data_IF_420755571928
#
_entry.id   IF_420755571928
#
_cell.length_a   1.000
_cell.length_b   1.000
_cell.length_c   1.000
_cell.angle_alpha   90.00
_cell.angle_beta   90.00
_cell.angle_gamma   90.00
#
_symmetry.space_group_name_H-M   'P 1'
#
loop_
_entity.id
_entity.type
_entity.pdbx_description
1 polymer ?
#
# COMPACT_ATOMS: atom_id res chain seq x y z
N UNK A 1 -5.30 15.62 -0.43
CA UNK A 1 -4.56 17.20 -0.51
C UNK A 1 -3.40 17.43 -0.64
N UNK A 2 -2.38 16.64 -0.60
CA UNK A 2 -1.21 16.88 -0.57
C UNK A 2 -0.56 16.72 -2.36
N UNK A 3 -0.99 15.69 -2.22
CA UNK A 3 -1.01 15.05 -4.08
C UNK A 3 -1.29 16.34 -4.81
N UNK A 4 -2.62 17.33 -4.76
CA UNK A 4 -3.12 18.03 -5.02
C UNK A 4 -1.78 19.41 -5.01
N UNK A 5 -1.65 19.70 -4.15
CA UNK A 5 -0.16 20.72 -3.90
C UNK A 5 0.77 20.30 -4.93
N UNK A 6 1.36 18.98 -4.83
CA UNK A 6 2.45 18.40 -5.70
C UNK A 6 2.05 18.72 -7.10
N UNK A 7 0.76 18.46 -7.59
CA UNK A 7 0.24 18.44 -8.88
C UNK A 7 -0.03 20.51 -9.19
N UNK A 8 -0.31 21.18 -8.24
CA UNK A 8 0.13 22.73 -8.93
C UNK A 8 1.49 22.95 -9.60
N UNK A 9 2.43 22.62 -8.97
CA UNK A 9 3.85 22.47 -9.76
C UNK A 9 4.17 21.98 -10.92
N UNK A 10 2.84 21.11 -11.74
CA UNK A 10 3.01 20.89 -13.25
C UNK A 10 1.79 21.36 -13.57
N UNK A 11 0.95 22.39 -13.13
CA UNK A 11 0.30 23.01 -14.33
C UNK A 11 -0.94 22.14 -14.06
N UNK A 12 -1.51 21.12 -13.49
CA UNK A 12 -2.40 20.07 -13.73
C UNK A 12 -3.86 20.59 -13.64
N UNK A 13 -4.73 20.23 -13.89
CA UNK A 13 -5.94 20.55 -13.72
C UNK A 13 -6.85 19.08 -12.72
N UNK A 14 -7.02 19.38 -11.69
CA UNK A 14 -6.75 18.05 -10.93
C UNK A 14 -8.50 18.58 -10.24
N UNK A 15 -9.56 17.21 -10.80
CA UNK A 15 -10.96 16.89 -10.03
C UNK A 15 -10.45 15.79 -9.20
N UNK A 16 -11.53 15.69 -8.01
CA UNK A 16 -11.48 14.97 -6.84
C UNK A 16 -13.08 14.55 -7.01
N UNK A 17 -13.08 13.27 -6.29
CA UNK A 17 -14.29 12.35 -5.97
C UNK A 17 -14.07 11.88 -4.44
N UNK A 18 -15.16 12.45 -3.67
CA UNK A 18 -14.95 11.71 -2.41
C UNK A 18 -16.43 11.97 -1.64
N UNK A 19 -16.85 10.89 -0.89
CA UNK A 19 -18.27 11.05 0.05
C UNK A 19 -18.53 12.07 0.38
N UNK A 20 -17.53 12.62 1.42
CA UNK A 20 -16.95 13.65 2.19
C UNK A 20 -17.05 14.85 2.11
N UNK A 21 -18.75 15.79 1.62
CA UNK A 21 -18.73 17.02 1.30
C UNK A 21 -17.98 17.99 2.26
N UNK A 22 -16.77 17.82 3.65
CA UNK A 22 -15.79 18.25 3.71
C UNK A 22 -14.25 18.04 3.58
N UNK A 23 -14.62 17.35 2.76
CA UNK A 23 -13.24 16.78 1.95
C UNK A 23 -11.86 17.41 2.30
N UNK A 24 -10.77 17.70 2.61
CA UNK A 24 -9.84 18.13 2.42
C UNK A 24 -9.45 18.65 1.30
N UNK A 25 -9.15 17.89 0.22
CA UNK A 25 -9.11 18.42 -0.96
C UNK A 25 -9.79 19.56 -1.56
N UNK A 26 -11.55 19.68 -0.91
CA UNK A 26 -12.21 20.62 -1.69
C UNK A 26 -12.03 21.82 -1.85
N UNK A 27 -10.97 22.41 -1.57
CA UNK A 27 -10.95 23.23 -1.60
C UNK A 27 -9.34 24.00 -2.17
N UNK A 28 -8.68 22.87 -2.55
CA UNK A 28 -7.72 23.29 -3.35
C UNK A 28 -7.89 22.69 -4.81
N UNK A 29 -8.51 21.33 -4.80
CA UNK A 29 -9.10 21.10 -6.82
C UNK A 29 -9.90 22.04 -6.87
N UNK A 30 -9.91 21.63 -8.49
CA UNK A 30 -10.04 22.51 -9.72
C UNK A 30 -11.59 22.32 -9.85
N UNK A 31 -11.84 20.92 -9.23
CA UNK A 31 -13.09 20.60 -9.11
C UNK A 31 -13.47 19.69 -8.21
N UNK A 32 -14.85 19.61 -7.65
CA UNK A 32 -14.88 18.55 -6.32
C UNK A 32 -16.59 17.86 -6.84
N UNK A 33 -16.39 16.45 -6.94
CA UNK A 33 -17.45 15.87 -6.68
C UNK A 33 -18.14 15.21 -5.85
N UNK A 34 -18.80 15.77 -4.78
CA UNK A 34 -19.39 14.47 -3.71
C UNK A 34 -19.96 13.34 -4.55
N UNK A 35 -19.52 12.36 -3.75
CA UNK A 35 -20.28 10.78 -4.58
C UNK A 35 -18.85 9.73 -3.65
N UNK A 36 -19.98 8.72 -3.74
CA UNK A 36 -19.34 7.54 -3.31
C UNK A 36 -18.21 6.51 -4.31
N UNK A 37 -17.48 5.91 -3.55
CA UNK A 37 -15.58 5.86 -3.98
C UNK A 37 -15.87 4.25 -4.58
N UNK A 38 -16.83 3.50 -4.28
CA UNK A 38 -17.59 2.38 -4.52
C UNK A 38 -18.84 1.87 -5.46
N UNK A 39 -19.58 2.61 -5.52
CA UNK A 39 -20.45 2.74 -6.34
C UNK A 39 -19.71 2.95 -8.04
N UNK A 40 -20.29 1.94 -8.84
CA UNK A 40 -20.03 1.83 -9.96
C UNK A 40 -20.14 3.49 -10.94
N UNK A 41 -21.66 3.42 -11.55
CA UNK A 41 -21.66 4.36 -12.31
C UNK A 41 -21.25 5.82 -11.89
N UNK A 42 -21.01 5.94 -10.43
CA UNK A 42 -20.48 7.39 -10.16
C UNK A 42 -19.08 7.48 -10.80
N UNK A 43 -18.57 6.26 -10.25
CA UNK A 43 -17.08 6.43 -10.14
C UNK A 43 -16.65 6.36 -11.63
N UNK A 44 -17.65 5.27 -13.15
CA UNK A 44 -17.72 5.97 -14.25
C UNK A 44 -17.77 6.89 -15.36
N UNK A 45 -18.76 7.75 -14.45
CA UNK A 45 -19.11 9.24 -14.52
C UNK A 45 -18.43 9.93 -14.42
N UNK A 46 -17.53 9.67 -13.35
CA UNK A 46 -16.74 11.25 -12.39
C UNK A 46 -15.10 10.72 -13.38
N UNK A 47 -14.90 9.15 -13.97
CA UNK A 47 -13.57 9.03 -14.50
C UNK A 47 -13.55 9.41 -16.54
N UNK A 48 -15.23 9.25 -16.92
CA UNK A 48 -15.28 9.36 -18.31
C UNK A 48 -14.59 10.72 -19.18
N UNK A 49 -14.55 11.62 -18.44
CA UNK A 49 -14.16 12.98 -19.19
C UNK A 49 -12.66 13.06 -18.96
N UNK A 50 -11.96 12.21 -18.18
CA UNK A 50 -10.18 12.82 -17.53
C UNK A 50 -9.40 12.35 -18.19
N UNK A 51 -8.39 12.63 -18.32
CA UNK A 51 -7.32 11.87 -19.28
C UNK A 51 -6.66 10.51 -18.26
N UNK A 52 -6.15 10.98 -17.09
CA UNK A 52 -5.51 10.18 -15.98
C UNK A 52 -6.40 9.98 -14.63
N UNK A 53 -6.62 8.98 -14.27
CA UNK A 53 -7.40 8.56 -13.16
C UNK A 53 -6.07 7.85 -12.14
N UNK A 54 -6.54 8.49 -10.90
CA UNK A 54 -5.44 7.97 -9.80
C UNK A 54 -6.53 7.56 -8.87
N UNK A 55 -5.70 7.09 -7.42
CA UNK A 55 -6.18 7.03 -6.07
C UNK A 55 -5.51 6.86 -5.34
N UNK A 56 -6.33 7.55 -4.07
CA UNK A 56 -5.30 7.72 -2.65
C UNK A 56 -5.59 7.29 -1.42
N UNK A 57 -6.92 6.39 -2.18
CA UNK A 57 -7.51 5.48 -0.63
C UNK A 57 -7.87 3.72 -1.69
N UNK A 58 -7.43 2.49 -1.34
CA UNK A 58 -7.73 1.37 -2.49
C UNK A 58 -9.47 0.94 -1.86
N UNK A 59 -10.27 1.25 -1.47
CA UNK A 59 -11.53 1.47 -1.16
C UNK A 59 -12.15 1.85 -2.42
N UNK A 60 -12.42 1.99 -3.44
CA UNK A 60 -12.46 1.91 -4.66
C UNK A 60 -13.33 0.51 -5.85
N UNK A 61 -14.25 1.06 -6.68
CA UNK A 61 -14.98 0.00 -7.17
C UNK A 61 -13.62 0.19 -8.83
N UNK A 62 -13.35 -1.03 -8.56
CA UNK A 62 -12.35 -1.66 -9.82
C UNK A 62 -12.84 -1.50 -10.71
N UNK A 63 -14.65 -2.27 -10.74
CA UNK A 63 -14.68 -2.68 -12.35
C UNK A 63 -15.54 -1.65 -12.77
N UNK A 64 -15.47 -0.36 -12.36
CA UNK A 64 -15.94 0.98 -12.93
C UNK A 64 -14.16 1.49 -13.15
N UNK A 65 -13.34 1.30 -12.64
CA UNK A 65 -11.63 1.70 -13.17
C UNK A 65 -11.75 0.89 -14.38
N UNK A 66 -11.34 -0.46 -14.59
CA UNK A 66 -11.62 -1.44 -15.74
C UNK A 66 -12.40 -0.97 -16.85
N UNK A 67 -13.24 -0.79 -16.96
CA UNK A 67 -14.14 0.00 -17.56
C UNK A 67 -13.69 1.13 -18.37
N UNK A 68 -13.50 2.35 -17.54
CA UNK A 68 -12.38 3.64 -18.07
C UNK A 68 -11.11 3.25 -18.62
N UNK A 69 -10.41 2.07 -18.24
CA UNK A 69 -9.06 1.34 -18.82
C UNK A 69 -9.58 0.37 -20.49
N UNK A 70 -10.97 -0.12 -19.96
CA UNK A 70 -11.27 -0.31 -21.58
C UNK A 70 -11.96 1.06 -21.98
N UNK A 71 -12.28 1.58 -22.04
CA UNK A 71 -12.35 3.15 -22.31
C UNK A 71 -11.00 3.68 -22.93
N UNK A 72 -10.40 3.38 -22.99
CA UNK A 72 -8.58 4.12 -23.27
C UNK A 72 -8.34 4.83 -22.97
N UNK A 73 -8.94 5.13 -20.96
CA UNK A 73 -8.47 6.35 -20.30
C UNK A 73 -7.56 5.45 -19.54
N UNK A 74 -6.39 6.32 -18.94
CA UNK A 74 -5.21 6.25 -18.00
C UNK A 74 -5.88 5.67 -17.11
N UNK A 75 -5.36 4.83 -16.43
CA UNK A 75 -6.17 4.59 -14.74
C UNK A 75 -4.25 4.08 -14.22
N UNK A 76 -3.90 4.62 -13.54
CA UNK A 76 -3.01 4.46 -12.52
C UNK A 76 -3.23 4.29 -10.87
N UNK A 77 -2.83 3.64 -10.00
CA UNK A 77 -2.00 2.46 -10.19
C UNK A 77 -3.45 1.46 -11.18
N UNK A 78 -2.94 0.70 -12.22
CA UNK A 78 -3.82 -0.48 -12.96
C UNK A 78 -4.81 -1.29 -12.52
N UNK A 79 -5.77 -1.07 -12.53
CA UNK A 79 -6.97 -1.52 -11.70
C UNK A 79 -6.81 -2.99 -11.28
N UNK A 80 -6.19 -3.77 -12.25
CA UNK A 80 -5.49 -5.50 -12.46
C UNK A 80 -4.56 -5.29 -10.96
N UNK A 81 -3.78 -4.35 -10.80
CA UNK A 81 -2.59 -4.48 -9.26
C UNK A 81 -3.63 -4.14 -7.83
N UNK A 82 -4.75 -2.96 -8.35
CA UNK A 82 -5.73 -3.01 -7.12
C UNK A 82 -6.22 -3.47 -7.01
N UNK A 83 -6.18 -4.85 -7.55
CA UNK A 83 -7.32 -5.84 -7.84
C UNK A 83 -6.34 -7.23 -6.62
N UNK A 84 -5.50 -7.69 -6.92
CA UNK A 84 -4.31 -7.91 -6.32
C UNK A 84 -4.14 -7.67 -5.15
N UNK A 85 -3.80 -5.90 -4.57
CA UNK A 85 -3.87 -5.91 -3.45
C UNK A 85 -4.94 -5.90 -2.62
N UNK A 86 -5.81 -5.28 -3.07
CA UNK A 86 -7.31 -5.25 -2.13
C UNK A 86 -7.55 -7.17 -1.44
N UNK A 87 -7.24 -8.24 -2.37
CA UNK A 87 -7.25 -9.12 -1.61
C UNK A 87 -5.88 -9.62 -1.05
N UNK A 88 -5.70 -10.01 0.11
CA UNK A 88 -4.77 -10.28 0.69
C UNK A 88 -4.59 -11.89 0.80
N UNK A 89 -5.47 -12.28 -0.04
CA UNK A 89 -5.02 -14.02 -0.21
C UNK A 89 -4.40 -13.99 -1.82
N UNK A 90 -4.93 -13.20 -2.79
CA UNK A 90 -4.07 -13.09 -3.77
C UNK A 90 -2.50 -12.30 -3.72
N UNK A 91 -2.98 -11.17 -2.87
CA UNK A 91 -1.31 -10.77 -2.60
C UNK A 91 -0.53 -11.62 -2.12
N UNK A 92 -0.73 -12.55 -1.41
CA UNK A 92 0.11 -13.37 -0.95
C UNK A 92 0.05 -14.79 -2.00
N UNK A 93 -0.80 -15.44 -2.87
CA UNK A 93 -0.54 -15.85 -3.96
C UNK A 93 0.71 -15.11 -4.49
N UNK A 94 0.46 -13.67 -5.07
CA UNK A 94 1.28 -13.25 -6.24
C UNK A 94 2.68 -13.29 -5.45
N UNK A 95 2.90 -12.93 -4.10
CA UNK A 95 4.37 -13.28 -2.90
C UNK A 95 5.08 -14.61 -3.76
N UNK A 96 3.80 -15.79 -3.24
CA UNK A 96 5.06 -17.08 -3.27
C UNK A 96 4.92 -17.21 -5.10
N UNK A 97 4.07 -16.85 -6.35
CA UNK A 97 4.35 -17.05 -7.40
C UNK A 97 5.96 -16.48 -7.98
N UNK A 98 5.91 -15.55 -7.06
CA UNK A 98 7.26 -14.35 -7.71
C UNK A 98 8.24 -14.89 -6.78
N UNK A 99 8.59 -15.24 -5.72
CA UNK A 99 9.39 -15.61 -5.05
C UNK A 99 9.81 -14.54 -3.89
N UNK A 100 8.67 -13.89 -3.27
CA UNK A 100 9.19 -12.81 -2.40
C UNK A 100 9.01 -13.44 -1.40
N UNK A 101 9.67 -12.92 -0.65
CA UNK A 101 9.89 -13.35 0.44
C UNK A 101 8.39 -12.51 1.55
N UNK A 102 7.76 -13.86 2.25
CA UNK A 102 6.70 -13.38 3.06
C UNK A 102 6.86 -14.59 4.29
N UNK A 103 5.91 -14.27 5.62
CA UNK A 103 5.47 -15.01 6.30
C UNK A 103 4.67 -16.24 5.40
N UNK A 104 5.01 -17.47 6.04
CA UNK A 104 3.78 -18.34 5.96
C UNK A 104 3.13 -18.20 6.05
N UNK A 105 1.97 -18.78 5.35
CA UNK A 105 0.38 -18.31 4.85
C UNK A 105 -0.27 -19.98 4.43
N UNK A 106 -1.90 -20.06 4.72
CA UNK A 106 -2.38 -20.77 4.38
C UNK A 106 -3.90 -19.72 3.90
N UNK A 107 -5.17 -20.22 3.22
CA UNK A 107 -5.99 -19.85 2.93
C UNK A 107 -7.23 -20.82 3.46
N UNK A 108 -7.80 -19.69 4.07
CA UNK A 108 -9.62 -20.83 4.35
C UNK A 108 -10.41 -19.87 3.69
N UNK A 109 -11.66 -21.12 3.57
CA UNK A 109 -12.77 -20.01 3.10
C UNK A 109 -13.49 -19.96 4.06
N UNK A 110 -13.36 -20.56 5.39
CA UNK A 110 -14.22 -20.46 6.71
C UNK A 110 -13.50 -20.99 8.13
N UNK A 111 -14.13 -20.99 9.17
CA UNK A 111 -13.26 -20.93 10.51
C UNK A 111 -13.43 -22.78 10.80
N UNK A 112 -14.13 -23.55 9.94
CA UNK A 112 -14.16 -25.22 10.37
C UNK A 112 -12.41 -25.22 9.80
N UNK A 113 -11.94 -24.70 8.64
CA UNK A 113 -10.60 -25.10 8.08
C UNK A 113 -9.55 -25.14 8.83
N UNK A 114 -9.94 -24.00 9.64
CA UNK A 114 -8.69 -23.53 10.55
C UNK A 114 -8.41 -24.84 11.35
N UNK A 115 -8.85 -25.36 11.68
CA UNK A 115 -8.63 -27.08 12.94
C UNK A 115 -7.77 -28.01 11.49
N UNK A 116 -7.49 -27.67 10.77
CA UNK A 116 -6.62 -28.66 9.89
C UNK A 116 -5.36 -28.51 9.91
N UNK A 117 -5.05 -26.85 10.42
CA UNK A 117 -3.65 -26.32 10.38
C UNK A 117 -3.22 -26.09 11.81
N UNK A 118 -3.79 -26.92 13.08
CA UNK A 118 -3.67 -26.87 13.88
C UNK A 118 -2.40 -27.21 14.82
N UNK A 119 -1.65 -27.56 13.73
CA UNK A 119 0.08 -27.83 14.40
C UNK A 119 1.13 -26.91 13.97
N UNK A 120 0.47 -26.23 13.24
CA UNK A 120 0.84 -24.51 12.73
C UNK A 120 0.72 -22.89 13.71
N UNK A 121 0.03 -23.32 14.88
CA UNK A 121 -0.14 -22.27 15.98
C UNK A 121 0.76 -21.84 15.95
N UNK A 122 1.26 -20.66 16.27
CA UNK A 122 0.23 -19.83 16.85
C UNK A 122 -0.17 -18.79 15.20
N UNK A 123 -0.94 -17.99 14.96
CA UNK A 123 -1.21 -17.19 13.67
C UNK A 123 -1.89 -16.04 13.61
N UNK A 124 -1.88 -15.07 13.10
CA UNK A 124 -3.29 -14.35 12.79
C UNK A 124 -3.57 -14.36 11.17
N UNK A 125 -4.82 -14.04 11.79
CA UNK A 125 -6.23 -14.21 10.67
C UNK A 125 -6.53 -13.17 10.09
N UNK A 126 -5.80 -12.71 9.14
CA UNK A 126 -6.27 -11.78 8.57
C UNK A 126 -7.20 -11.96 7.32
N UNK A 127 -8.87 -11.55 7.27
CA UNK A 127 -9.78 -11.42 6.26
C UNK A 127 -9.37 -10.75 4.95
N UNK A 128 -9.51 -11.87 3.96
CA UNK A 128 -9.24 -11.80 2.69
C UNK A 128 -9.63 -9.97 2.19
N UNK A 129 -10.28 -9.61 2.38
CA UNK A 129 -10.94 -8.22 1.56
C UNK A 129 -11.94 -7.51 2.89
N UNK A 130 -11.82 -6.20 2.55
CA UNK A 130 -12.73 -5.35 3.84
C UNK A 130 -11.86 -4.48 5.01
N UNK A 131 -10.35 -5.64 5.68
CA UNK A 131 -10.03 -5.06 7.02
C UNK A 131 -9.20 -4.01 6.28
N UNK A 132 -9.11 -2.83 7.14
CA UNK A 132 -7.76 -1.53 7.38
C UNK A 132 -8.02 -1.21 8.88
N UNK A 133 -7.08 -0.85 8.86
CA UNK A 133 -6.28 -0.60 10.36
C UNK A 133 -6.24 -1.07 11.79
N UNK A 134 -6.08 -2.32 11.01
CA UNK A 134 -6.26 -3.37 12.26
C UNK A 134 -7.38 -4.40 12.45
N UNK A 135 -8.89 -3.66 11.71
CA UNK A 135 -9.90 -4.24 11.56
C UNK A 135 -10.20 -5.27 11.01
N UNK A 136 -10.11 -6.69 11.01
CA UNK A 136 -10.42 -7.78 10.28
C UNK A 136 -9.09 -8.54 10.49
N UNK A 137 -8.35 -8.47 11.69
CA UNK A 137 -7.20 -9.25 12.28
C UNK A 137 -7.48 -9.53 13.47
N UNK A 138 -6.85 -10.75 13.56
CA UNK A 138 -7.15 -11.70 15.09
C UNK A 138 -5.77 -12.49 14.85
N UNK A 139 -5.88 -12.24 16.33
CA UNK A 139 -4.47 -13.15 16.55
C UNK A 139 -5.25 -14.52 17.53
N UNK A 140 -4.86 -15.70 16.63
CA UNK A 140 -5.28 -17.21 17.51
C UNK A 140 -4.25 -17.58 17.93
N UNK A 141 -3.88 -17.50 19.23
CA UNK A 141 -2.57 -18.12 19.84
C UNK A 141 -2.35 -19.59 19.87
N UNK A 142 -3.54 -19.95 19.85
CA UNK A 142 -3.61 -21.86 20.65
C UNK A 142 -5.14 -22.25 19.92
N UNK A 143 -5.39 -23.67 19.08
CA UNK A 143 -6.27 -24.29 18.64
C UNK A 143 -7.75 -24.02 19.65
N UNK A 144 -7.65 -24.03 20.88
CA UNK A 144 -9.04 -23.91 21.62
C UNK A 144 -9.13 -22.23 21.72
N UNK A 145 -8.63 -21.54 20.83
CA UNK A 145 -8.62 -19.93 20.51
C UNK A 145 -10.07 -19.72 19.17
N UNK A 146 -9.68 -20.98 18.61
CA UNK A 146 -10.72 -21.06 16.85
C UNK A 146 -11.74 -20.04 17.30
N UNK A 147 -12.83 -20.48 18.47
CA UNK A 147 -14.09 -19.43 18.88
C UNK A 147 -14.08 -18.05 18.54
N UNK A 148 -12.74 -17.01 18.30
CA UNK A 148 -12.90 -15.84 18.01
C UNK A 148 -12.02 -15.93 16.60
N UNK A 149 -11.66 -16.26 15.96
CA UNK A 149 -11.46 -16.49 14.44
C UNK A 149 -13.22 -16.20 13.75
N UNK A 150 -12.62 -15.45 12.50
CA UNK A 150 -13.94 -15.37 11.48
C UNK A 150 -14.24 -15.92 11.22
N UNK A 151 -15.29 -16.17 10.46
CA UNK A 151 -15.95 -17.06 9.87
C UNK A 151 -16.35 -16.71 8.01
N UNK A 152 -15.20 -16.30 7.72
CA UNK A 152 -14.95 -15.52 6.25
C UNK A 152 -13.77 -16.10 5.73
N UNK A 153 -14.17 -15.84 3.88
CA UNK A 153 -12.33 -16.43 3.62
C UNK A 153 -11.20 -15.31 4.15
N UNK A 154 -10.39 -16.11 4.40
CA UNK A 154 -9.16 -15.18 5.60
C UNK A 154 -8.05 -15.92 4.91
N UNK A 155 -6.81 -15.39 5.22
CA UNK A 155 -5.56 -15.74 5.30
C UNK A 155 -5.06 -16.10 6.63
N UNK A 156 -4.52 -16.92 6.96
CA UNK A 156 -3.73 -17.64 7.93
C UNK A 156 -2.71 -17.20 8.19
N UNK A 157 -1.67 -16.29 8.05
CA UNK A 157 -0.14 -16.34 8.54
C UNK A 157 0.51 -16.51 9.67
N UNK A 158 1.79 -17.30 10.06
CA UNK A 158 2.71 -17.61 10.71
C UNK A 158 3.01 -15.88 11.46
N UNK A 159 3.01 -15.99 12.44
CA UNK A 159 3.42 -15.12 13.73
C UNK A 159 5.30 -15.28 12.87
N UNK A 160 5.73 -13.76 12.70
CA UNK A 160 6.89 -13.47 12.44
C UNK A 160 7.73 -13.34 13.76
N UNK A 161 8.68 -13.55 14.30
CA UNK A 161 9.30 -13.31 15.70
C UNK A 161 10.44 -11.87 15.06
N UNK A 162 10.56 -10.76 14.57
CA UNK A 162 10.78 -9.76 14.07
C UNK A 162 11.54 -8.64 14.69
N UNK A 163 12.58 -7.89 14.89
CA UNK A 163 12.93 -6.72 15.08
C UNK A 163 12.16 -5.87 15.63
N UNK A 164 12.33 -5.34 13.81
CA UNK A 164 12.05 -4.20 13.36
C UNK A 164 10.80 -3.64 12.76
N UNK A 165 9.75 -2.87 12.59
CA UNK A 165 9.06 -2.65 11.30
C UNK A 165 10.06 -1.87 9.98
N UNK A 166 9.89 -1.96 8.76
CA UNK A 166 10.24 -0.98 8.56
C UNK A 166 9.74 -0.35 7.04
N UNK A 167 9.60 0.41 6.10
CA UNK A 167 9.07 0.36 5.07
C UNK A 167 9.91 1.15 3.76
N UNK A 168 9.63 0.63 2.60
CA UNK A 168 9.90 1.36 1.65
C UNK A 168 8.89 1.54 0.55
N UNK A 169 9.43 2.69 0.54
CA UNK A 169 8.08 3.37 -1.03
C UNK A 169 8.98 3.31 -2.53
N UNK A 170 8.82 2.78 -3.42
CA UNK A 170 9.04 2.41 -4.71
C UNK A 170 7.92 3.19 -5.31
N UNK A 171 8.48 4.14 -6.65
CA UNK A 171 7.62 4.73 -7.51
C UNK A 171 8.36 4.18 -8.85
N UNK A 172 6.97 3.50 -9.66
CA UNK A 172 7.45 3.34 -11.01
C UNK A 172 6.59 3.86 -12.21
N UNK A 173 7.25 4.33 -13.48
CA UNK A 173 6.70 4.99 -14.44
C UNK A 173 6.10 4.15 -15.57
N UNK A 174 5.38 4.26 -16.51
CA UNK A 174 4.91 3.34 -17.73
C UNK A 174 6.19 3.40 -18.47
N UNK A 175 7.62 3.96 -18.58
CA UNK A 175 8.53 3.18 -19.34
C UNK A 175 8.96 2.28 -18.09
N UNK A 176 9.08 1.69 -17.11
CA UNK A 176 9.67 0.92 -16.32
C UNK A 176 10.55 1.68 -15.32
N UNK A 177 11.38 3.14 -15.51
CA UNK A 177 12.20 3.40 -14.01
C UNK A 177 11.20 3.29 -13.19
N UNK A 178 12.41 3.00 -12.16
CA UNK A 178 11.88 2.67 -10.60
C UNK A 178 12.88 3.25 -9.76
N UNK A 179 12.30 4.61 -8.93
CA UNK A 179 13.08 4.85 -7.67
C UNK A 179 12.30 4.69 -6.39
N UNK A 180 13.24 4.25 -5.87
CA UNK A 180 12.76 3.63 -4.41
C UNK A 180 13.40 4.87 -3.10
N UNK A 181 12.56 4.73 -2.25
CA UNK A 181 13.00 6.08 -0.96
C UNK A 181 13.75 5.27 -0.29
N UNK A 182 14.80 5.85 0.19
CA UNK A 182 15.35 5.28 1.83
C UNK A 182 14.33 4.09 2.73
N UNK A 183 15.20 2.69 3.09
CA UNK A 183 13.85 2.50 3.90
C UNK A 183 13.55 3.54 5.37
N UNK A 184 12.22 3.31 5.89
CA UNK A 184 11.99 4.09 7.02
C UNK A 184 11.80 3.01 8.44
N UNK A 185 11.75 3.42 9.56
CA UNK A 185 11.51 2.54 10.66
C UNK A 185 10.29 2.99 10.90
N UNK A 186 9.70 2.17 11.41
CA UNK A 186 8.02 2.34 11.96
C UNK A 186 8.02 2.05 13.47
N UNK A 187 7.20 2.81 14.13
CA UNK A 187 7.05 2.32 15.37
C UNK A 187 5.81 2.90 16.21
N UNK A 188 5.27 1.36 15.94
CA UNK A 188 3.97 1.26 16.75
C UNK A 188 3.50 1.73 18.06
N UNK A 189 2.75 2.33 17.85
CA UNK A 189 1.79 2.42 19.54
C UNK A 189 1.24 0.53 19.98
N UNK A 190 1.43 0.03 21.02
CA UNK A 190 1.12 -1.22 21.22
C UNK A 190 -0.74 -1.48 21.48
N UNK A 191 -1.38 -0.17 21.97
CA UNK A 191 -2.68 -0.24 22.10
C UNK A 191 -3.49 0.19 20.76
N UNK A 192 -3.25 0.81 20.00
CA UNK A 192 -3.48 1.33 19.00
C UNK A 192 -3.20 1.05 17.72
N UNK A 193 -2.66 -0.50 17.68
CA UNK A 193 -2.06 -0.76 16.74
C UNK A 193 -1.72 0.13 15.35
N UNK A 194 -1.42 1.43 16.08
CA UNK A 194 -0.98 1.95 14.51
C UNK A 194 0.99 2.71 14.83
N UNK A 195 0.94 3.09 13.82
CA UNK A 195 1.95 3.51 13.80
C UNK A 195 2.39 5.20 14.20
N UNK A 196 2.80 5.21 15.22
CA UNK A 196 3.31 6.51 16.20
C UNK A 196 4.61 7.00 16.02
N UNK A 197 5.28 6.48 15.85
CA UNK A 197 6.91 7.25 15.44
C UNK A 197 7.08 6.89 14.03
N UNK A 198 7.69 7.76 13.20
CA UNK A 198 8.29 6.81 11.92
C UNK A 198 9.56 7.86 11.88
N UNK A 199 10.77 7.32 11.79
CA UNK A 199 12.52 7.49 12.01
C UNK A 199 12.83 7.49 9.78
N UNK A 200 13.04 8.15 9.79
CA UNK A 200 14.10 8.41 8.39
C UNK A 200 15.02 9.46 8.12
N UNK A 201 16.31 8.58 7.91
CA UNK A 201 16.44 7.24 7.69
C UNK A 201 16.65 5.66 8.64
N UNK A 202 15.65 4.96 8.50
CA UNK A 202 15.66 3.55 9.13
C UNK A 202 17.22 3.47 9.83
N UNK A 203 17.33 3.37 11.45
CA UNK A 203 18.56 3.33 12.02
C UNK A 203 18.32 1.05 11.79
N UNK A 204 18.77 0.40 10.53
CA UNK A 204 19.33 -0.49 9.95
C UNK A 204 20.77 -0.91 9.42
N UNK A 205 20.61 -2.04 9.38
CA UNK A 205 22.28 -2.03 8.31
C UNK A 205 21.40 -1.90 7.12
N UNK A 206 23.22 -1.93 6.25
CA UNK A 206 23.41 -1.56 4.86
C UNK A 206 23.03 -2.02 4.17
N UNK A 207 23.31 -3.89 4.43
CA UNK A 207 22.25 -4.98 4.18
C UNK A 207 21.32 -5.45 3.85
N UNK A 208 20.37 -5.06 5.22
CA UNK A 208 18.99 -5.02 5.43
C UNK A 208 18.36 -3.89 4.65
N UNK A 209 18.91 -2.87 4.31
CA UNK A 209 18.42 -1.63 3.45
C UNK A 209 18.29 -2.04 1.81
N UNK A 210 19.57 -2.81 1.43
CA UNK A 210 19.35 -3.28 0.30
C UNK A 210 18.70 -4.14 0.16
N UNK A 211 18.38 -5.42 0.94
CA UNK A 211 17.61 -6.44 0.59
C UNK A 211 15.71 -5.71 0.47
N UNK A 212 16.14 -4.74 1.40
CA UNK A 212 14.13 -4.08 1.36
C UNK A 212 13.92 -3.37 -0.17
N UNK A 213 14.81 -2.73 -0.16
CA UNK A 213 14.98 -2.17 -1.45
C UNK A 213 14.90 -2.92 -3.05
N UNK A 214 15.44 -3.63 -2.92
CA UNK A 214 15.54 -4.97 -3.74
C UNK A 214 14.40 -6.01 -3.99
N UNK A 215 13.61 -5.83 -2.60
CA UNK A 215 12.26 -6.85 -2.31
C UNK A 215 11.18 -5.84 -3.06
N UNK A 216 10.85 -4.08 -2.63
CA UNK A 216 10.42 -3.39 -2.96
C UNK A 216 10.01 -3.11 -4.32
N UNK A 217 11.64 -2.85 -5.23
CA UNK A 217 12.00 -3.15 -6.76
C UNK A 217 11.14 -4.13 -7.42
N UNK A 218 11.69 -5.25 -6.96
CA UNK A 218 10.71 -7.14 -7.25
C UNK A 218 9.37 -6.77 -7.54
N UNK A 219 8.63 -6.40 -6.46
CA UNK A 219 7.43 -6.21 -6.51
C UNK A 219 6.77 -5.15 -7.40
N UNK A 220 7.67 -4.17 -7.33
CA UNK A 220 6.80 -2.79 -8.38
C UNK A 220 6.77 -3.46 -9.73
N UNK A 221 8.03 -4.89 -10.08
CA UNK A 221 8.14 -4.79 -11.58
C UNK A 221 7.72 -5.75 -11.46
N UNK A 222 7.34 -6.87 -11.11
CA UNK A 222 6.16 -7.71 -10.77
C UNK A 222 5.24 -7.33 -11.17
N UNK A 223 3.93 -6.80 -10.25
CA UNK A 223 3.18 -5.88 -10.82
C UNK A 223 2.92 -5.08 -11.69
N UNK A 224 4.46 -5.03 -12.10
CA UNK A 224 3.83 -3.85 -13.60
C UNK A 224 3.12 -2.67 -13.20
N UNK A 225 3.38 -2.43 -11.92
CA UNK A 225 2.57 -1.34 -11.36
C UNK A 225 2.93 -0.11 -11.33
N UNK A 226 2.32 1.35 -12.31
CA UNK A 226 2.81 2.36 -12.10
C UNK A 226 2.13 3.36 -11.42
N UNK A 227 2.66 4.44 -10.66
CA UNK A 227 2.48 5.15 -9.44
C UNK A 227 3.63 4.60 -8.24
N UNK A 228 2.84 4.77 -7.15
CA UNK A 228 3.94 4.33 -5.98
C UNK A 228 3.36 3.33 -5.54
N UNK A 229 4.09 2.78 -4.43
CA UNK A 229 3.83 1.44 -3.91
C UNK A 229 4.46 1.41 -2.62
N UNK A 230 4.17 1.49 -1.37
CA UNK A 230 4.51 1.53 0.06
C UNK A 230 4.61 -0.22 -0.02
N UNK A 231 5.48 -0.50 0.67
CA UNK A 231 5.95 -2.12 0.79
C UNK A 231 6.68 -2.08 2.35
N UNK A 232 5.59 -2.46 3.33
CA UNK A 232 5.74 -2.95 4.73
C UNK A 232 6.35 -4.25 4.57
N UNK A 233 7.30 -4.13 5.35
CA UNK A 233 8.93 -5.37 5.71
C UNK A 233 9.30 -5.35 7.34
N UNK A 234 8.85 -6.74 7.56
CA UNK A 234 9.32 -7.06 8.80
C UNK A 234 11.01 -7.33 8.69
N UNK A 235 11.61 -6.79 9.65
CA UNK A 235 13.47 -7.48 9.63
C UNK A 235 13.20 -8.21 10.76
N UNK A 236 13.36 -9.61 10.62
CA UNK A 236 13.68 -10.81 11.75
C UNK A 236 15.19 -10.06 12.45
N UNK A 237 15.02 -11.16 13.66
CA UNK A 237 15.92 -11.13 15.07
C UNK A 237 16.93 -12.05 13.80
N UNK A 238 17.03 -12.29 13.15
CA UNK A 238 17.90 -13.37 12.10
C UNK A 238 18.94 -12.47 10.93
N UNK A 239 18.12 -11.24 10.91
CA UNK A 239 18.36 -10.24 9.68
C UNK A 239 18.14 -10.66 8.29
N UNK A 240 16.59 -11.27 8.54
CA UNK A 240 15.98 -11.64 7.09
C UNK A 240 15.14 -10.68 6.78
N UNK A 241 14.68 -9.73 5.92
CA UNK A 241 13.55 -9.24 5.54
C UNK A 241 12.36 -10.06 4.77
N UNK A 242 11.35 -9.90 5.20
CA UNK A 242 9.75 -10.68 5.01
C UNK A 242 8.99 -9.55 4.47
N UNK A 243 8.04 -9.64 3.81
CA UNK A 243 7.06 -8.71 3.24
C UNK A 243 6.24 -9.00 4.28
N UNK A 244 5.24 -7.92 5.04
CA UNK A 244 4.05 -7.89 5.55
C UNK A 244 2.96 -7.52 4.29
N UNK A 245 3.14 -6.61 4.13
CA UNK A 245 1.60 -5.96 3.34
C UNK A 245 2.10 -5.40 2.17
N UNK A 246 1.55 -4.45 0.94
CA UNK A 246 1.76 -2.85 0.22
C UNK A 246 0.63 -2.62 0.23
N UNK A 247 1.03 -1.46 0.19
CA UNK A 247 -0.32 -0.26 -0.86
C UNK A 247 0.14 0.62 -1.94
N UNK A 248 -0.79 0.50 -3.02
CA UNK A 248 -0.51 1.21 -4.17
C UNK A 248 -0.98 2.30 -4.41
N UNK A 249 -0.58 2.97 -3.61
CA UNK A 249 -0.87 4.67 -2.87
C UNK A 249 0.31 5.41 -2.60
N UNK A 250 0.10 7.10 -2.73
CA UNK A 250 1.26 7.14 -1.26
C UNK A 250 0.17 7.18 0.31
N UNK A 251 1.67 7.07 1.12
CA UNK A 251 1.23 5.96 2.13
C UNK A 251 2.48 7.25 3.86
N UNK A 252 1.20 6.30 4.18
CA UNK A 252 1.66 7.15 5.66
C UNK A 252 2.82 7.31 6.15
N UNK A 253 3.94 6.24 5.50
CA UNK A 253 5.34 6.15 5.91
C UNK A 253 5.87 7.02 4.50
N UNK A 254 5.53 7.89 4.14
CA UNK A 254 6.48 8.38 2.96
C UNK A 254 5.97 10.08 3.57
N UNK A 255 5.32 9.98 4.37
CA UNK A 255 4.82 11.51 5.18
C UNK A 255 5.78 13.01 5.20
N UNK A 256 6.76 11.93 6.11
CA UNK A 256 8.14 12.85 5.90
C UNK A 256 9.37 13.21 4.65
N UNK A 257 8.94 12.61 3.72
CA UNK A 257 9.19 12.95 2.01
C UNK A 257 9.37 14.56 1.95
N UNK A 258 8.31 15.27 2.46
CA UNK A 258 7.88 16.64 1.92
C UNK A 258 9.02 17.47 2.37
N UNK A 259 9.26 17.08 3.68
CA UNK A 259 10.74 18.29 4.27
C UNK A 259 11.80 17.15 3.87
N UNK A 260 12.05 16.45 4.08
CA UNK A 260 13.06 15.06 4.63
C UNK A 260 13.69 14.82 3.35
N UNK A 261 13.42 14.91 1.65
CA UNK A 261 13.44 14.36 0.84
C UNK A 261 13.87 15.66 -0.47
N UNK A 262 14.74 15.10 -1.50
CA UNK A 262 14.90 16.02 -2.71
C UNK A 262 13.53 16.29 -3.05
N UNK A 263 12.72 14.72 -3.47
CA UNK A 263 11.72 14.50 -4.10
C UNK A 263 10.82 14.19 -2.86
N UNK A 264 9.33 14.82 -2.62
CA UNK A 264 8.57 14.23 -2.03
C UNK A 264 7.64 12.87 -3.07
N UNK A 265 7.00 11.69 -1.83
CA UNK A 265 6.08 10.97 -2.26
C UNK A 265 5.41 11.70 -3.45
N UNK A 266 4.79 12.51 -2.93
CA UNK A 266 3.81 12.80 -3.46
C UNK A 266 3.91 13.55 -5.32
N UNK A 267 4.64 14.41 -5.14
CA UNK A 267 5.92 14.29 -6.88
C UNK A 267 5.79 13.59 -7.21
N UNK A 268 6.78 12.62 -6.65
CA UNK A 268 7.09 11.17 -7.28
C UNK A 268 5.83 10.52 -7.63
N UNK A 269 5.09 10.63 -7.04
CA UNK A 269 3.48 10.00 -7.89
C UNK A 269 3.07 10.17 -9.03
N UNK A 270 3.33 12.10 -9.39
CA UNK A 270 2.76 12.92 -10.18
C UNK A 270 3.39 12.48 -11.71
N UNK A 271 4.95 12.62 -11.23
CA UNK A 271 6.67 11.89 -11.84
C UNK A 271 5.66 10.57 -12.69
N UNK A 272 5.64 9.51 -11.87
CA UNK A 272 5.21 7.75 -12.40
C UNK A 272 4.25 8.51 -12.77
N UNK A 273 3.00 8.91 -12.42
CA UNK A 273 1.93 8.81 -13.78
C UNK A 273 1.40 9.60 -14.69
N UNK A 274 2.33 10.44 -14.83
CA UNK A 274 2.83 11.36 -16.21
C UNK A 274 3.74 10.43 -17.26
N UNK A 275 4.57 9.80 -16.93
CA UNK A 275 5.89 8.65 -17.62
C UNK A 275 6.99 10.40 -17.54
N UNK A 276 7.25 11.50 -16.38
CA UNK A 276 7.98 11.97 -16.56
C UNK A 276 8.95 11.23 -15.98
N UNK A 277 10.75 11.56 -16.26
CA UNK A 277 11.74 11.29 -15.61
C UNK A 277 11.60 11.28 -13.85
N UNK A 278 12.09 10.18 -13.06
CA UNK A 278 11.35 9.97 -11.53
C UNK A 278 12.92 11.08 -10.96
N UNK A 279 12.19 11.82 -10.04
CA UNK A 279 12.86 12.84 -9.48
C UNK A 279 14.12 11.62 -8.25
N UNK A 280 14.78 12.78 -7.86
CA UNK A 280 16.01 12.32 -6.64
C UNK A 280 15.43 11.61 -5.09
N UNK A 281 15.27 10.76 -4.95
CA UNK A 281 14.74 10.24 -3.35
C UNK A 281 15.43 10.61 -2.49
N UNK A 282 16.58 11.09 -2.56
CA UNK A 282 17.95 11.11 -1.58
C UNK A 282 17.29 11.78 -0.20
N UNK A 283 17.73 11.65 0.99
CA UNK A 283 17.80 12.58 1.93
C UNK A 283 18.19 13.56 2.18
N UNK A 284 17.67 14.89 2.33
CA UNK A 284 18.02 16.34 2.64
C UNK A 284 18.30 16.42 4.17
N UNK A 285 17.28 15.93 5.07
CA UNK A 285 17.89 15.81 6.18
C UNK A 285 17.26 14.53 7.22
N UNK A 286 17.45 14.37 8.00
CA UNK A 286 17.00 13.20 8.92
C UNK A 286 15.34 13.58 9.40
N UNK A 287 14.61 12.82 9.74
CA UNK A 287 13.33 13.40 9.85
C UNK A 287 12.37 12.47 10.71
N UNK A 288 11.45 12.58 11.92
CA UNK A 288 10.68 11.58 12.41
C UNK A 288 9.31 12.38 12.02
N UNK A 289 8.49 11.67 11.55
CA UNK A 289 7.17 12.02 11.49
C UNK A 289 6.06 11.29 12.76
N UNK A 290 5.33 12.12 13.36
CA UNK A 290 4.61 11.69 14.35
C UNK A 290 3.43 11.68 13.80
N UNK A 291 2.30 10.46 14.32
CA UNK A 291 0.94 10.47 13.84
C UNK A 291 -0.04 10.51 14.79
#
# INVERSE_FOLDING_TARGET
>A
RMLIQSAINYNLYVCCLDPDANAPCKSIANEFTKGSLTDYDTVLKFGKDKDIITIEIENVNIEALKELEKQGKKVFPQPSVIEIIKDKGLQKMFYQRNDIPSSDFFLVENKTQIEKYASFFPFFQKLRTGGYDGKGVVKLGHPNKIDHAFNEPSVLERLVDFEKEISVIVARNESGECKCFPAVECEFNAEANLVEFLFSPAHIKKSIDKQAVEIATKIAEKLNIVGLLAVELFVTKQGKVLVNEVAPRPHNSGHQTIEGNITSQFEQHIRAILNLPLGDTAIVRPAVMIN
#
